data_IF_317911117605
#
_entry.id   IF_317911117605
#
_cell.length_a   1.000
_cell.length_b   1.000
_cell.length_c   1.000
_cell.angle_alpha   90.00
_cell.angle_beta   90.00
_cell.angle_gamma   90.00
#
_symmetry.space_group_name_H-M   'P 1'
#
loop_
_entity.id
_entity.type
_entity.pdbx_description
1 polymer ?
#
# COMPACT_ATOMS: atom_id res chain seq x y z
N UNK A 1 -3.59 27.54 4.73
CA UNK A 1 -2.25 27.06 3.43
C UNK A 1 -2.16 25.56 3.59
N UNK A 2 -2.51 24.56 2.71
CA UNK A 2 -2.06 23.14 3.06
C UNK A 2 -0.52 22.61 2.81
N UNK A 3 -0.10 21.73 4.20
CA UNK A 3 1.53 21.27 3.74
C UNK A 3 1.58 20.32 3.41
N UNK A 4 2.57 19.57 2.71
CA UNK A 4 2.71 18.52 2.31
C UNK A 4 4.23 17.89 3.12
N UNK A 5 4.44 16.57 3.57
CA UNK A 5 5.65 15.78 3.86
C UNK A 5 5.46 14.43 2.94
N UNK A 6 6.65 14.48 2.32
CA UNK A 6 7.21 13.08 1.67
C UNK A 6 8.10 12.56 2.59
N UNK A 7 7.68 11.12 2.59
CA UNK A 7 8.37 10.15 3.87
C UNK A 7 8.94 8.99 2.69
N UNK A 8 10.10 8.48 2.96
CA UNK A 8 10.38 7.26 2.07
C UNK A 8 10.86 6.39 3.42
N UNK A 9 9.56 5.47 3.38
CA UNK A 9 9.79 4.02 4.73
C UNK A 9 11.36 2.86 4.41
N UNK A 10 11.20 2.09 5.29
CA UNK A 10 12.04 1.32 5.16
C UNK A 10 12.58 0.45 3.84
N UNK A 11 11.13 0.22 3.69
CA UNK A 11 11.23 -0.96 2.38
C UNK A 11 11.72 0.12 0.79
N UNK A 12 11.71 1.41 0.85
CA UNK A 12 11.72 2.18 -0.20
C UNK A 12 10.61 2.70 -0.47
N UNK A 13 9.15 2.52 0.07
CA UNK A 13 7.92 2.78 -0.12
C UNK A 13 7.69 4.22 0.13
N UNK A 14 6.72 4.99 -0.39
CA UNK A 14 6.65 6.65 -0.60
C UNK A 14 5.15 6.20 1.05
N UNK A 15 5.54 7.20 1.33
CA UNK A 15 4.12 8.11 2.32
C UNK A 15 3.97 9.71 2.56
N UNK A 16 2.93 9.52 2.04
CA UNK A 16 2.70 10.99 1.76
C UNK A 16 1.58 11.64 2.98
N UNK A 17 2.22 13.26 3.71
CA UNK A 17 1.30 13.17 4.57
C UNK A 17 0.91 14.59 4.34
N UNK A 18 -0.61 15.04 4.85
CA UNK A 18 -1.32 16.27 4.00
C UNK A 18 -2.24 16.26 5.71
N UNK A 19 -2.14 18.13 5.30
CA UNK A 19 -2.67 18.41 6.61
C UNK A 19 -2.61 20.04 6.21
N UNK A 20 -3.72 20.40 7.53
CA UNK A 20 -3.63 21.98 7.46
C UNK A 20 -2.58 22.46 8.62
N UNK A 21 -2.50 21.40 9.19
CA UNK A 21 -0.46 21.93 10.44
C UNK A 21 0.57 21.04 9.32
N UNK A 22 1.94 21.88 9.65
CA UNK A 22 2.70 21.01 9.25
C UNK A 22 3.09 19.83 10.05
N UNK A 23 3.27 18.78 9.37
CA UNK A 23 3.75 17.76 9.83
C UNK A 23 5.03 17.05 10.62
N UNK A 24 5.27 17.38 11.77
CA UNK A 24 6.65 17.72 12.26
C UNK A 24 7.43 16.15 12.83
N UNK A 25 6.47 15.40 13.53
CA UNK A 25 6.92 13.97 14.26
C UNK A 25 8.25 13.14 13.18
N UNK A 26 8.78 12.78 14.43
CA UNK A 26 9.56 11.68 14.27
C UNK A 26 8.92 10.43 13.73
N UNK A 27 9.47 9.37 12.56
CA UNK A 27 9.29 8.56 12.53
C UNK A 27 9.34 7.04 14.06
N UNK A 28 7.93 6.29 14.11
CA UNK A 28 8.36 5.27 14.88
C UNK A 28 9.03 4.16 14.23
N UNK A 29 9.87 3.05 14.79
CA UNK A 29 10.07 1.80 14.23
C UNK A 29 8.88 1.20 13.41
N UNK A 30 9.75 0.69 12.00
CA UNK A 30 8.39 0.47 10.83
C UNK A 30 8.59 -1.40 11.07
N UNK A 31 7.39 -1.85 10.35
CA UNK A 31 7.36 -3.56 10.16
C UNK A 31 7.88 -3.74 9.17
N UNK A 32 7.64 -5.22 8.97
CA UNK A 32 8.37 -5.69 7.63
C UNK A 32 7.75 -4.82 6.60
N UNK A 33 8.93 -5.24 5.22
CA UNK A 33 8.57 -4.38 4.23
C UNK A 33 7.43 -4.94 3.13
N UNK A 34 7.18 -4.57 2.31
CA UNK A 34 6.22 -5.67 1.02
C UNK A 34 7.01 -6.59 0.59
N UNK A 35 6.21 -7.59 0.33
CA UNK A 35 6.53 -8.24 -0.41
C UNK A 35 6.54 -8.52 -1.85
N UNK A 36 7.52 -9.70 -2.75
CA UNK A 36 7.41 -9.12 -3.84
C UNK A 36 6.24 -9.55 -4.98
N UNK A 37 6.16 -8.30 -5.57
CA UNK A 37 5.12 -8.48 -6.51
C UNK A 37 5.22 -8.81 -7.92
N UNK A 38 4.47 -9.55 -8.26
CA UNK A 38 4.25 -10.20 -9.99
C UNK A 38 2.92 -10.17 -10.36
N UNK A 39 1.88 -9.14 -10.38
CA UNK A 39 0.78 -8.96 -11.03
C UNK A 39 0.99 -9.10 -12.56
N UNK A 40 -0.22 -9.82 -13.10
CA UNK A 40 -0.70 -9.88 -14.40
C UNK A 40 -2.29 -9.46 -14.70
N UNK A 41 -2.16 -8.87 -16.43
CA UNK A 41 -3.67 -9.03 -16.09
C UNK A 41 -4.19 -10.08 -17.57
N UNK A 42 -5.42 -11.03 -17.77
CA UNK A 42 -5.87 -11.48 -18.01
C UNK A 42 -6.55 -11.36 -18.78
N UNK A 43 -7.39 -12.26 -20.14
CA UNK A 43 -8.44 -11.65 -21.04
C UNK A 43 -9.25 -12.67 -20.73
N UNK A 44 -10.59 -11.77 -20.25
CA UNK A 44 -11.58 -12.55 -19.89
C UNK A 44 -12.71 -12.81 -20.79
N UNK A 45 -12.99 -13.63 -21.84
CA UNK A 45 -13.40 -13.98 -23.57
C UNK A 45 -15.00 -13.42 -23.25
N UNK A 46 -15.45 -14.15 -22.15
CA UNK A 46 -16.85 -13.97 -22.56
C UNK A 46 -17.55 -12.82 -21.51
N UNK A 47 -16.62 -12.09 -21.05
CA UNK A 47 -17.12 -10.54 -20.39
C UNK A 47 -16.26 -9.80 -21.32
N UNK A 48 -15.74 -9.58 -22.11
CA UNK A 48 -14.47 -8.92 -22.70
C UNK A 48 -13.97 -7.59 -22.14
N UNK A 49 -13.58 -8.48 -21.12
CA UNK A 49 -12.39 -7.58 -20.00
C UNK A 49 -10.75 -8.41 -19.68
N UNK A 50 -10.16 -7.17 -19.15
CA UNK A 50 -8.79 -7.39 -18.45
C UNK A 50 -9.23 -7.35 -16.53
N UNK A 51 -8.71 -8.93 -16.19
CA UNK A 51 -9.05 -9.00 -15.07
C UNK A 51 -7.36 -9.58 -14.61
N UNK A 52 -7.09 -8.59 -13.37
CA UNK A 52 -6.01 -8.27 -12.75
C UNK A 52 -5.68 -9.68 -11.92
N UNK A 53 -4.73 -10.51 -11.83
CA UNK A 53 -4.02 -11.45 -11.06
C UNK A 53 -3.02 -10.85 -10.30
N UNK A 54 -2.97 -11.24 -8.95
CA UNK A 54 -1.80 -10.32 -8.27
C UNK A 54 -1.73 -11.42 -6.69
N UNK A 55 -1.14 -12.56 -7.30
CA UNK A 55 -1.34 -13.95 -5.92
C UNK A 55 -0.35 -13.42 -4.83
N UNK A 56 0.64 -12.59 -4.88
CA UNK A 56 1.21 -12.29 -3.48
C UNK A 56 0.22 -11.80 -2.17
N UNK A 57 -0.56 -11.12 -2.87
CA UNK A 57 -2.06 -10.49 -2.16
C UNK A 57 -2.64 -11.99 -1.05
N UNK A 58 -2.67 -13.54 -1.28
CA UNK A 58 -3.10 -14.10 -0.43
C UNK A 58 -2.55 -14.42 0.88
N UNK A 59 -0.80 -13.82 0.78
CA UNK A 59 -0.49 -13.83 2.12
C UNK A 59 -0.79 -12.47 3.13
N UNK A 60 -1.83 -11.90 2.54
CA UNK A 60 -2.26 -10.73 3.68
C UNK A 60 -2.48 -10.86 4.52
N UNK A 61 -2.15 -10.66 5.76
CA UNK A 61 -3.34 -10.48 7.12
C UNK A 61 -4.54 -10.20 6.75
N UNK A 62 -5.83 -11.36 7.04
CA UNK A 62 -7.34 -10.96 7.20
C UNK A 62 -7.81 -10.58 8.23
N UNK A 63 -8.45 -9.15 8.31
CA UNK A 63 -8.86 -8.98 9.79
C UNK A 63 -7.83 -8.54 11.27
N UNK A 64 -7.24 -7.65 10.48
CA UNK A 64 -5.91 -7.98 11.89
C UNK A 64 -7.05 -7.12 12.91
N UNK A 65 -7.15 -8.31 14.61
CA UNK A 65 -7.68 -7.44 15.76
C UNK A 65 -7.51 -6.10 15.56
N UNK A 66 -8.59 -5.11 16.11
CA UNK A 66 -8.48 -3.43 16.24
C UNK A 66 -7.14 -2.77 16.47
N UNK A 67 -6.90 -3.28 17.80
CA UNK A 67 -5.10 -3.14 18.45
C UNK A 67 -4.28 -3.08 17.58
N UNK A 68 -4.56 -3.85 16.42
CA UNK A 68 -3.56 -4.04 15.37
C UNK A 68 -4.01 -3.68 13.92
N UNK A 69 -4.68 -2.28 13.87
CA UNK A 69 -5.03 -1.98 12.68
C UNK A 69 -3.48 -1.27 12.18
N UNK A 70 -3.47 -2.22 10.86
CA UNK A 70 -2.29 -1.62 10.01
C UNK A 70 -2.99 0.40 9.20
N UNK A 71 -3.62 0.82 9.76
CA UNK A 71 -3.70 2.10 8.75
C UNK A 71 -4.20 2.81 10.31
N UNK A 72 -3.97 2.79 11.25
CA UNK A 72 -4.31 3.71 12.52
C UNK A 72 -2.63 4.23 12.83
N UNK A 73 -2.56 5.39 13.53
CA UNK A 73 -1.09 6.10 13.59
C UNK A 73 -0.41 4.53 14.52
N UNK A 74 0.45 4.72 14.50
CA UNK A 74 1.85 3.90 15.36
C UNK A 74 1.84 4.50 16.45
N UNK A 75 2.11 3.35 17.76
CA UNK A 75 2.19 3.97 19.39
C UNK A 75 3.18 3.26 19.60
N UNK A 76 4.19 4.55 20.73
CA UNK A 76 5.32 3.91 21.25
C UNK A 76 5.26 2.89 21.82
N UNK A 77 6.18 1.66 21.47
CA UNK A 77 6.37 0.18 21.94
C UNK A 77 5.18 -0.99 21.67
N UNK A 78 4.14 -0.33 20.74
CA UNK A 78 3.05 -0.83 19.66
C UNK A 78 3.53 -1.56 18.74
N UNK A 79 2.83 -2.14 17.83
CA UNK A 79 2.58 -2.90 16.98
C UNK A 79 3.24 -2.00 16.11
N UNK A 80 3.96 -1.92 15.00
CA UNK A 80 4.34 -1.14 13.69
C UNK A 80 2.99 -1.14 12.75
N UNK A 81 2.45 -0.29 12.33
CA UNK A 81 1.35 0.15 11.50
C UNK A 81 2.37 0.62 10.01
N UNK A 82 1.51 0.98 8.87
CA UNK A 82 1.72 1.55 7.59
C UNK A 82 2.06 2.99 7.96
N UNK A 83 1.63 3.76 8.71
CA UNK A 83 1.65 5.01 9.10
C UNK A 83 2.75 5.30 10.18
N UNK A 84 4.07 5.53 9.95
CA UNK A 84 4.91 5.42 11.71
C UNK A 84 5.23 6.32 12.35
N UNK A 85 4.16 7.31 12.77
CA UNK A 85 3.72 8.55 13.09
C UNK A 85 2.69 8.46 13.96
N UNK A 86 2.96 8.86 15.52
CA UNK A 86 1.58 8.90 16.41
C UNK A 86 -0.08 9.75 16.22
N UNK A 87 0.51 10.67 15.10
CA UNK A 87 -0.92 11.27 14.36
C UNK A 87 -0.36 11.61 13.17
N UNK A 88 -1.60 11.94 12.29
CA UNK A 88 -1.20 12.96 11.04
C UNK A 88 -2.98 12.97 10.77
N UNK A 89 -3.35 13.94 10.43
CA UNK A 89 -4.30 14.65 9.16
C UNK A 89 -5.07 13.58 8.42
N UNK A 90 -4.37 13.79 7.14
CA UNK A 90 -4.24 12.58 6.07
C UNK A 90 -3.37 11.86 5.73
N UNK A 91 -3.21 10.40 5.50
CA UNK A 91 -1.99 10.29 4.82
C UNK A 91 -2.66 9.11 3.55
N UNK A 92 -1.72 9.07 2.78
CA UNK A 92 -1.30 8.41 1.38
C UNK A 92 -0.11 7.37 1.48
N UNK A 93 0.03 6.40 0.99
CA UNK A 93 0.76 5.44 0.74
C UNK A 93 1.10 4.54 0.10
N UNK A 94 2.44 4.22 -0.67
CA UNK A 94 2.28 3.01 -1.20
C UNK A 94 1.47 1.99 -1.02
N UNK A 95 0.97 1.35 -1.29
CA UNK A 95 0.12 -0.44 -0.96
C UNK A 95 1.16 -1.16 -0.36
N UNK A 96 0.99 -2.07 0.09
CA UNK A 96 1.79 -3.03 1.12
C UNK A 96 1.89 -4.29 0.05
N UNK A 97 0.43 -4.74 -0.44
CA UNK A 97 0.21 -5.46 -1.53
C UNK A 97 -0.53 -5.35 -2.45
N UNK A 98 -0.39 -4.50 -3.49
CA UNK A 98 -0.55 -3.96 -4.85
C UNK A 98 -1.47 -4.87 -5.99
N UNK A 99 -2.23 -4.36 -6.26
CA UNK A 99 -2.45 -5.10 -7.53
C UNK A 99 -2.06 -4.83 -8.55
N UNK A 100 -1.65 -3.29 -8.86
CA UNK A 100 -0.09 -3.25 -10.06
C UNK A 100 0.69 -3.01 -9.82
N UNK A 101 1.83 -3.12 -10.20
CA UNK A 101 3.48 -2.76 -10.09
C UNK A 101 3.75 -2.18 -11.01
N UNK A 102 4.65 -0.95 -10.68
CA UNK A 102 5.49 -0.16 -12.50
C UNK A 102 6.38 -0.60 -12.74
N UNK A 103 7.21 -2.00 -11.84
CA UNK A 103 7.67 -2.98 -12.74
C UNK A 103 7.45 -3.85 -12.95
N UNK A 104 6.08 -4.13 -13.50
CA UNK A 104 5.33 -5.31 -13.52
C UNK A 104 6.09 -6.42 -14.49
N UNK A 105 6.62 -8.19 -13.52
CA UNK A 105 7.63 -8.62 -15.21
C UNK A 105 6.42 -9.14 -16.03
N UNK A 106 7.44 -9.79 -17.16
CA UNK A 106 6.57 -10.31 -18.43
C UNK A 106 5.35 -11.59 -17.87
N UNK A 107 4.51 -11.37 -18.08
CA UNK A 107 3.51 -12.19 -18.02
C UNK A 107 3.42 -13.81 -17.73
N UNK A 108 3.16 -14.94 -17.49
CA UNK A 108 2.68 -15.95 -17.80
C UNK A 108 2.46 -16.34 -19.30
N UNK A 109 2.85 -17.03 -19.89
CA UNK A 109 2.24 -17.49 -21.36
C UNK A 109 0.89 -18.84 -21.38
N UNK A 110 0.07 -18.14 -21.72
CA UNK A 110 -1.20 -18.64 -21.68
C UNK A 110 -2.35 -18.99 -22.70
N UNK A 111 -3.14 -19.54 -22.70
CA UNK A 111 -4.17 -19.86 -24.11
C UNK A 111 -5.08 -18.66 -24.49
N UNK A 112 -4.48 -17.42 -23.30
CA UNK A 112 -5.76 -16.74 -23.18
C UNK A 112 -4.42 -15.46 -23.27
N UNK A 113 -5.03 -14.27 -23.81
CA UNK A 113 -4.01 -13.12 -24.21
C UNK A 113 -4.02 -12.46 -22.60
N UNK A 114 -2.53 -12.40 -21.99
CA UNK A 114 -1.98 -11.80 -21.30
C UNK A 114 -1.11 -10.30 -20.99
N UNK A 115 -1.35 -9.66 -20.35
CA UNK A 115 -0.29 -8.61 -19.92
C UNK A 115 0.09 -7.78 -19.02
N UNK A 116 1.14 -7.46 -18.91
CA UNK A 116 1.66 -6.91 -17.59
C UNK A 116 1.08 -6.08 -16.56
N UNK A 117 0.76 -6.23 -15.69
CA UNK A 117 0.02 -5.80 -14.51
C UNK A 117 0.80 -4.28 -13.94
N UNK A 118 0.77 -3.26 -15.18
CA UNK A 118 1.56 -1.88 -14.61
C UNK A 118 0.92 -1.01 -14.13
N UNK A 119 1.17 -0.55 -12.85
CA UNK A 119 0.52 0.16 -12.87
C UNK A 119 0.56 1.15 -11.46
N UNK A 120 0.24 2.01 -10.22
CA UNK A 120 0.38 2.27 -8.60
C UNK A 120 -0.62 1.53 -7.82
N UNK A 121 -0.41 1.52 -6.80
CA UNK A 121 -1.98 1.63 -6.42
C UNK A 121 -1.26 2.07 -4.48
N UNK A 122 -2.07 2.57 -4.24
CA UNK A 122 -2.33 3.28 -3.21
C UNK A 122 -3.15 3.27 -2.10
N UNK A 123 -3.45 3.53 -0.78
CA UNK A 123 -4.20 3.59 0.23
C UNK A 123 -4.05 5.23 0.33
N UNK A 124 -5.07 5.76 1.24
CA UNK A 124 -5.69 7.06 1.57
C UNK A 124 -6.80 6.64 2.62
N UNK A 125 -5.83 7.10 4.00
CA UNK A 125 -6.56 7.37 5.23
C UNK A 125 -6.35 8.62 5.28
N UNK A 126 -7.94 8.97 5.96
CA UNK A 126 -8.87 10.29 5.77
C UNK A 126 -8.56 10.70 7.48
N UNK A 127 -8.09 9.89 7.95
CA UNK A 127 -8.16 10.52 9.46
C UNK A 127 -7.49 8.87 10.33
N UNK A 128 -6.59 9.85 11.58
CA UNK A 128 -6.17 8.93 12.77
C UNK A 128 -7.15 7.89 13.37
N UNK A 129 -8.05 8.43 13.33
CA UNK A 129 -9.27 7.96 14.30
C UNK A 129 -9.80 6.36 13.68
N UNK A 130 -10.01 5.61 13.91
CA UNK A 130 -10.44 3.91 13.61
C UNK A 130 -11.62 3.90 13.26
#
# INVERSE_FOLDING_TARGET
>A
MFHKRVVQKQDGRLLWLYGEREHVLAPLPEGEGAPAAAPHLRWHPLREEWVIYAAHRQGRTFLPPKDHCPLCPSVPGGFPTEIPFTDFEIAVFQNRFPSLHPDAPTPPELLIPTARGRGFCEVVVYTPKH
#
